data_IF_923978285292
#
_entry.id   IF_923978285292
#
_cell.length_a   1.000
_cell.length_b   1.000
_cell.length_c   1.000
_cell.angle_alpha   90.00
_cell.angle_beta   90.00
_cell.angle_gamma   90.00
#
_symmetry.space_group_name_H-M   'P 1'
#
loop_
_entity.id
_entity.type
_entity.pdbx_description
1 polymer ?
#
# COMPACT_ATOMS: atom_id res chain seq x y z
N UNK A 1 4.35 -4.88 -7.30
CA UNK A 1 5.72 -5.88 -8.19
C UNK A 1 4.62 -7.29 -8.31
N UNK A 2 5.51 -7.96 -9.04
CA UNK A 2 5.39 -9.71 -9.56
C UNK A 2 4.63 -10.30 -8.33
N UNK A 3 4.47 -10.09 -7.42
CA UNK A 3 3.97 -10.40 -6.26
C UNK A 3 2.20 -9.81 -6.45
N UNK A 4 1.57 -9.07 -6.73
CA UNK A 4 0.15 -8.89 -7.16
C UNK A 4 -0.52 -9.23 -8.15
N UNK A 5 -1.69 -9.62 -7.75
CA UNK A 5 -2.44 -10.22 -8.65
C UNK A 5 -2.83 -9.61 -9.32
N UNK A 6 -2.60 -9.68 -10.55
CA UNK A 6 -2.25 -8.64 -12.28
C UNK A 6 -3.85 -8.31 -12.03
N UNK A 7 -5.12 -9.30 -11.62
CA UNK A 7 -6.32 -9.17 -12.45
C UNK A 7 -7.06 -7.92 -10.95
N UNK A 8 -6.26 -7.97 -10.28
CA UNK A 8 -6.60 -7.15 -8.95
C UNK A 8 -5.78 -6.09 -8.29
N UNK A 9 -4.81 -5.92 -9.49
CA UNK A 9 -3.87 -4.68 -9.48
C UNK A 9 -4.37 -3.98 -10.53
N UNK A 10 -4.61 -4.07 -11.52
CA UNK A 10 -4.63 -3.32 -12.95
C UNK A 10 -6.34 -2.90 -12.71
N UNK A 11 -7.15 -3.29 -12.24
CA UNK A 11 -8.28 -2.25 -11.93
C UNK A 11 -8.51 -1.72 -11.42
N UNK A 12 -7.50 -1.98 -9.88
CA UNK A 12 -7.46 -1.07 -9.14
C UNK A 12 -6.80 0.40 -8.84
N UNK A 13 -5.84 -0.03 -9.87
CA UNK A 13 -4.82 1.10 -10.31
C UNK A 13 -6.15 1.99 -11.82
N UNK A 14 -6.82 1.20 -12.60
CA UNK A 14 -7.34 1.78 -13.31
C UNK A 14 -8.83 2.57 -12.22
N UNK A 15 -9.12 2.18 -11.33
CA UNK A 15 -10.57 2.85 -10.18
C UNK A 15 -9.83 3.94 -10.19
N UNK A 16 -8.45 4.01 -8.96
CA UNK A 16 -7.89 5.30 -8.36
C UNK A 16 -7.86 6.46 -9.82
N UNK A 17 -7.46 5.84 -10.81
CA UNK A 17 -7.33 6.78 -11.80
C UNK A 17 -8.55 7.91 -12.26
N UNK A 18 -9.69 6.60 -12.62
CA UNK A 18 -10.95 7.23 -12.60
C UNK A 18 -11.83 8.40 -11.76
N UNK A 19 -11.26 7.97 -10.40
CA UNK A 19 -11.55 8.49 -9.41
C UNK A 19 -11.03 10.19 -9.54
N UNK A 20 -9.41 10.01 -9.65
CA UNK A 20 -8.64 10.93 -9.56
C UNK A 20 -9.29 12.01 -10.89
N UNK A 21 -9.81 11.67 -11.86
CA UNK A 21 -10.60 12.48 -13.07
C UNK A 21 -11.58 13.06 -12.46
N UNK A 22 -12.61 12.19 -12.11
CA UNK A 22 -14.21 12.36 -11.86
C UNK A 22 -13.80 13.50 -10.50
N UNK A 23 -13.25 13.50 -9.63
CA UNK A 23 -13.14 14.25 -8.38
C UNK A 23 -12.61 15.28 -8.66
N UNK A 24 -11.56 15.48 -9.71
CA UNK A 24 -10.82 16.57 -10.38
C UNK A 24 -9.22 16.94 -9.42
N UNK A 25 -8.63 15.44 -9.02
CA UNK A 25 -7.79 15.98 -8.04
C UNK A 25 -6.62 16.23 -8.55
N UNK A 26 -6.06 17.03 -7.87
CA UNK A 26 -4.46 18.02 -8.17
C UNK A 26 -3.79 16.52 -7.57
N UNK A 27 -2.65 16.38 -8.78
CA UNK A 27 -1.64 15.54 -8.16
C UNK A 27 -0.89 16.62 -7.37
N UNK A 28 -0.87 17.95 -7.51
CA UNK A 28 0.36 18.84 -7.39
C UNK A 28 1.45 18.97 -8.44
N UNK A 29 2.91 20.06 -8.06
CA UNK A 29 3.63 20.17 -9.17
C UNK A 29 4.27 19.07 -9.28
N UNK A 30 5.12 18.40 -10.18
CA UNK A 30 5.75 17.58 -10.66
C UNK A 30 6.97 17.94 -9.87
N UNK A 31 8.35 16.56 -9.85
CA UNK A 31 9.09 16.45 -8.67
C UNK A 31 9.97 16.41 -10.20
N UNK A 32 11.09 17.11 -10.14
CA UNK A 32 12.04 17.14 -11.27
C UNK A 32 13.49 16.93 -10.38
N UNK A 33 13.53 16.34 -9.23
CA UNK A 33 14.66 15.86 -8.47
C UNK A 33 15.11 14.45 -8.11
N UNK A 34 16.38 14.57 -8.24
CA UNK A 34 16.42 13.06 -7.91
C UNK A 34 16.50 12.62 -6.38
N UNK A 35 15.61 12.16 -5.79
CA UNK A 35 15.10 11.88 -4.52
C UNK A 35 16.16 11.12 -3.41
N UNK A 36 16.97 10.48 -4.07
CA UNK A 36 18.09 9.84 -3.24
C UNK A 36 18.75 11.10 -2.49
N UNK A 37 19.63 12.00 -3.61
CA UNK A 37 20.30 13.41 -2.77
C UNK A 37 19.28 14.65 -2.16
N UNK A 38 18.21 14.65 -1.91
CA UNK A 38 17.37 15.22 -1.44
C UNK A 38 17.15 15.58 0.78
N UNK A 39 17.86 16.59 1.00
CA UNK A 39 17.84 16.38 2.80
C UNK A 39 16.93 15.86 3.29
N UNK A 40 16.99 15.52 4.29
CA UNK A 40 15.83 14.84 5.07
C UNK A 40 14.74 15.79 5.44
N UNK A 41 15.01 17.15 5.49
CA UNK A 41 13.62 17.99 5.20
C UNK A 41 12.88 17.78 4.61
N UNK A 42 13.18 17.83 3.13
CA UNK A 42 12.58 18.08 1.84
C UNK A 42 11.89 16.78 1.53
N UNK A 43 12.42 15.19 2.27
CA UNK A 43 12.30 14.11 2.08
C UNK A 43 10.89 14.04 2.28
N UNK A 44 10.78 14.41 3.79
CA UNK A 44 9.94 14.24 4.67
C UNK A 44 8.17 15.11 3.94
N UNK A 45 8.41 15.63 3.83
CA UNK A 45 7.60 16.77 2.41
C UNK A 45 6.90 16.06 1.87
N UNK A 46 7.16 14.74 0.98
CA UNK A 46 6.60 14.23 -0.06
C UNK A 46 5.83 12.72 0.82
N UNK A 47 4.81 12.85 -0.28
CA UNK A 47 4.02 11.81 0.25
C UNK A 47 4.57 10.06 -0.04
N UNK A 48 4.60 9.43 1.08
CA UNK A 48 5.30 8.10 1.17
C UNK A 48 4.48 6.95 0.92
N UNK A 49 4.94 5.96 0.75
CA UNK A 49 4.05 4.62 -0.17
C UNK A 49 3.95 4.10 1.76
N UNK A 50 3.18 3.21 1.56
CA UNK A 50 3.09 2.18 2.97
C UNK A 50 4.15 1.25 2.90
N UNK A 51 4.99 1.39 4.07
CA UNK A 51 6.47 0.68 4.71
C UNK A 51 5.86 -0.80 4.76
N UNK A 52 4.88 -1.53 5.03
CA UNK A 52 4.63 -2.55 5.27
C UNK A 52 3.19 -2.84 4.58
N UNK A 53 2.93 -4.30 4.59
CA UNK A 53 1.69 -4.85 3.87
C UNK A 53 0.72 -4.60 4.83
N UNK A 54 0.81 -4.59 6.20
CA UNK A 54 -0.22 -4.22 7.01
C UNK A 54 -0.84 -2.63 6.94
N UNK A 55 0.36 -1.87 6.58
CA UNK A 55 0.14 -0.09 6.45
C UNK A 55 -0.86 -0.67 5.02
N UNK A 56 -0.66 -1.21 4.04
CA UNK A 56 -0.96 -0.91 2.72
C UNK A 56 -2.64 -1.54 2.74
N UNK A 57 -2.87 -2.78 4.02
CA UNK A 57 -4.05 -3.46 3.96
C UNK A 57 -4.96 -2.15 4.98
N UNK A 58 -4.75 -1.23 6.23
CA UNK A 58 -5.59 -0.45 6.57
C UNK A 58 -5.77 0.86 5.96
N UNK A 59 -4.38 1.24 5.10
CA UNK A 59 -5.25 1.89 3.84
C UNK A 59 -5.93 2.03 2.75
N UNK A 60 -6.26 0.42 2.64
CA UNK A 60 -7.15 -0.38 1.59
C UNK A 60 -8.65 -0.26 2.51
N UNK A 61 -8.64 -0.74 3.60
CA UNK A 61 -9.96 -0.27 4.80
C UNK A 61 -10.40 0.80 4.87
N UNK A 62 -8.90 1.41 5.03
CA UNK A 62 -10.16 3.30 5.50
C UNK A 62 -10.53 3.92 4.21
N UNK A 63 -9.95 3.48 2.60
CA UNK A 63 -10.32 4.09 1.56
C UNK A 63 -10.46 3.17 0.31
N UNK A 64 -11.25 2.58 0.27
CA UNK A 64 -11.76 1.80 -1.09
C UNK A 64 -13.06 1.98 -1.20
N UNK A 65 -13.63 3.14 -1.27
CA UNK A 65 -15.35 3.30 -1.68
C UNK A 65 -14.64 3.44 -3.37
N UNK A 66 -14.02 4.34 -3.65
CA UNK A 66 -13.44 4.31 -5.16
C UNK A 66 -13.30 2.75 -5.40
N UNK A 67 -12.75 2.15 -5.21
CA UNK A 67 -13.01 0.59 -6.09
C UNK A 67 -14.25 -0.12 -5.89
N UNK A 68 -15.27 0.27 -5.08
CA UNK A 68 -17.03 -0.06 -5.29
C UNK A 68 -17.64 0.15 -6.54
N UNK A 69 -16.99 1.36 -7.00
CA UNK A 69 -17.94 2.19 -8.09
C UNK A 69 -18.01 1.31 -9.34
N UNK A 70 -19.51 1.25 -9.62
CA UNK A 70 -19.72 0.58 -10.72
C UNK A 70 -19.10 -1.20 -10.56
N UNK A 71 -19.32 -1.39 -9.31
CA UNK A 71 -19.71 -2.97 -9.01
C UNK A 71 -18.16 -3.93 -9.47
N UNK A 72 -17.17 -3.23 -9.78
CA UNK A 72 -16.01 -3.70 -10.10
C UNK A 72 -15.58 -4.57 -9.44
N UNK A 73 -15.43 -4.00 -7.78
CA UNK A 73 -15.17 -4.91 -6.86
C UNK A 73 -16.29 -4.54 -5.82
N UNK A 74 -16.75 -5.86 -5.06
CA UNK A 74 -17.35 -5.83 -4.72
C UNK A 74 -16.87 -6.35 -2.72
N UNK A 75 -17.84 -5.40 -1.75
CA UNK A 75 -17.53 -5.28 -0.63
C UNK A 75 -17.36 -6.44 -0.08
N UNK A 76 -17.84 -7.36 -0.32
CA UNK A 76 -17.08 -8.95 0.30
C UNK A 76 -15.99 -9.33 -0.05
N UNK A 77 -15.57 -8.91 -1.47
CA UNK A 77 -14.13 -9.37 -1.90
C UNK A 77 -13.26 -8.32 -1.47
N UNK A 78 -13.47 -7.25 -0.96
CA UNK A 78 -12.81 -6.39 -0.26
C UNK A 78 -12.03 -7.04 1.35
N UNK A 79 -13.48 -7.21 1.82
CA UNK A 79 -13.13 -7.86 3.40
C UNK A 79 -12.63 -9.15 3.41
N UNK A 80 -12.38 -10.43 2.22
CA UNK A 80 -12.04 -11.30 1.81
C UNK A 80 -10.60 -11.31 1.95
N UNK A 81 -10.19 -10.41 1.20
CA UNK A 81 -8.88 -9.93 0.58
C UNK A 81 -7.93 -9.56 1.68
N UNK A 82 -8.56 -8.60 2.94
CA UNK A 82 -8.51 -7.56 3.91
C UNK A 82 -8.27 -8.90 5.02
N UNK A 83 -9.20 -9.41 5.41
CA UNK A 83 -8.82 -10.91 6.49
C UNK A 83 -8.08 -11.67 5.89
N UNK A 84 -7.99 -12.30 4.58
CA UNK A 84 -6.77 -13.16 4.22
C UNK A 84 -5.50 -13.01 4.11
N UNK A 85 -4.95 -11.82 3.71
CA UNK A 85 -3.50 -10.95 3.70
C UNK A 85 -3.25 -10.79 5.05
N UNK A 86 -4.41 -10.26 6.05
CA UNK A 86 -4.14 -10.27 7.32
C UNK A 86 -3.21 -11.38 7.83
N UNK A 87 -4.11 -12.88 7.54
CA UNK A 87 -2.94 -13.77 8.09
C UNK A 87 -1.48 -14.24 7.89
N UNK A 88 -1.52 -13.78 6.46
CA UNK A 88 -0.08 -13.52 6.20
C UNK A 88 0.76 -12.60 7.00
N UNK A 89 0.25 -11.29 7.23
CA UNK A 89 0.88 -10.77 7.92
C UNK A 89 0.83 -11.13 9.30
N UNK A 90 0.04 -11.54 10.17
CA UNK A 90 0.32 -12.27 11.80
C UNK A 90 1.08 -13.62 11.74
N UNK A 91 1.39 -14.21 9.95
CA UNK A 91 2.22 -15.18 10.31
C UNK A 91 3.47 -14.97 9.98
N UNK A 92 3.88 -13.92 9.30
CA UNK A 92 5.47 -13.57 9.58
C UNK A 92 5.96 -12.81 10.76
N UNK A 93 4.72 -11.76 11.31
CA UNK A 93 4.99 -11.29 12.56
C UNK A 93 4.80 -12.14 13.97
N UNK A 94 4.75 -13.23 13.77
CA UNK A 94 4.93 -14.05 14.87
C UNK A 94 6.11 -15.14 14.81
N UNK A 95 7.37 -14.82 13.60
CA UNK A 95 8.20 -15.90 13.38
C UNK A 95 9.38 -14.65 13.84
N UNK A 96 10.15 -15.46 14.78
CA UNK A 96 11.93 -14.57 14.44
C UNK A 96 12.30 -14.11 13.43
N UNK A 97 12.69 -13.68 13.37
CA UNK A 97 13.75 -13.14 12.04
C UNK A 97 15.27 -13.50 12.09
N UNK A 98 15.52 -14.29 11.36
CA UNK A 98 17.01 -14.52 11.21
C UNK A 98 18.00 -13.55 11.98
N UNK A 99 17.95 -12.21 11.28
CA UNK A 99 18.74 -11.22 12.27
C UNK A 99 18.45 -10.63 13.58
N UNK A 100 17.25 -10.67 14.10
CA UNK A 100 16.96 -10.97 15.45
C UNK A 100 18.35 -11.99 16.30
N UNK A 101 18.23 -12.76 15.57
CA UNK A 101 19.77 -13.71 16.52
C UNK A 101 20.89 -13.02 16.37
N UNK A 102 21.59 -12.54 15.34
CA UNK A 102 22.52 -11.72 15.19
C UNK A 102 22.86 -10.47 16.12
N UNK A 103 21.40 -9.87 16.36
CA UNK A 103 21.40 -8.52 17.22
C UNK A 103 21.13 -8.87 18.41
N UNK A 104 20.38 -10.14 19.09
CA UNK A 104 20.00 -10.79 20.36
C UNK A 104 20.95 -11.74 21.49
N UNK A 105 21.59 -12.52 20.15
CA UNK A 105 22.05 -13.77 20.99
C UNK A 105 23.07 -14.07 21.41
N UNK A 106 23.97 -12.58 21.25
CA UNK A 106 25.59 -12.61 21.97
C UNK A 106 25.57 -11.83 22.84
N UNK A 107 24.39 -11.67 23.52
CA UNK A 107 25.14 -11.11 25.54
C UNK A 107 24.91 -12.15 26.21
#
# INVERSE_FOLDING_TARGET
DSGANAYFAFPAIMMAGLDGVQNKIDPGEPMDVNIYDLPPEKLNKIGKMPSSLNEALDALKNDHEFLLKGEVFTKDVIEYWLDWKMEEVRAIDSRPHPHEFELYYHY
#
